data_IF_764355676045
#
_entry.id   IF_764355676045
#
_cell.length_a   1.000
_cell.length_b   1.000
_cell.length_c   1.000
_cell.angle_alpha   90.00
_cell.angle_beta   90.00
_cell.angle_gamma   90.00
#
_symmetry.space_group_name_H-M   'P 1'
#
loop_
_entity.id
_entity.type
_entity.pdbx_description
1 polymer ?
#
# COMPACT_ATOMS: atom_id res chain seq x y z
N UNK A 1 12.05 -14.32 20.33
CA UNK A 1 11.10 -13.99 18.95
C UNK A 1 10.42 -13.36 18.88
N UNK A 2 10.25 -12.29 18.19
CA UNK A 2 9.21 -11.03 18.48
C UNK A 2 8.44 -11.69 16.80
N UNK A 3 6.42 -11.93 17.41
CA UNK A 3 5.59 -12.49 16.48
C UNK A 3 6.01 -12.07 15.11
N UNK A 4 5.99 -12.75 13.93
CA UNK A 4 5.50 -11.96 12.95
C UNK A 4 4.44 -11.79 12.66
N UNK A 5 4.16 -11.05 11.50
CA UNK A 5 2.93 -10.59 10.89
C UNK A 5 2.75 -10.50 9.36
N UNK A 6 3.32 -11.13 8.37
CA UNK A 6 3.06 -11.14 7.53
C UNK A 6 2.11 -11.43 6.85
N UNK A 7 2.09 -10.20 5.74
CA UNK A 7 1.18 -9.94 5.18
C UNK A 7 0.36 -10.65 3.90
N UNK A 8 0.89 -11.62 3.36
CA UNK A 8 0.86 -12.71 2.46
C UNK A 8 0.03 -13.85 3.14
N UNK A 9 0.21 -14.28 4.15
CA UNK A 9 -0.46 -15.15 5.08
C UNK A 9 -1.96 -15.02 6.03
N UNK A 10 -1.21 -13.57 6.37
CA UNK A 10 -2.63 -13.14 7.76
C UNK A 10 -3.61 -12.06 6.87
N UNK A 11 -4.38 -12.77 7.58
CA UNK A 11 -5.67 -11.57 6.84
C UNK A 11 -5.66 -9.97 6.94
N UNK A 12 -5.88 -9.78 6.62
CA UNK A 12 -5.76 -8.10 6.86
C UNK A 12 -6.70 -6.82 5.94
N UNK A 13 -6.73 -7.75 4.65
CA UNK A 13 -7.63 -6.98 3.72
C UNK A 13 -9.19 -7.19 4.01
N UNK A 14 -10.06 -6.61 3.91
CA UNK A 14 -11.68 -6.40 3.97
C UNK A 14 -12.05 -6.47 2.75
N UNK A 15 -12.65 -6.83 2.31
CA UNK A 15 -13.48 -7.06 1.01
C UNK A 15 -14.81 -7.58 0.98
N UNK A 16 -15.78 -7.41 0.14
CA UNK A 16 -16.53 -8.08 0.31
C UNK A 16 -16.81 -9.06 -1.28
N UNK A 17 -17.15 -10.11 -0.89
CA UNK A 17 -17.52 -11.03 -2.09
C UNK A 17 -18.36 -10.92 -2.41
N UNK A 18 -18.44 -12.08 -3.98
CA UNK A 18 -19.86 -11.96 -4.93
C UNK A 18 -21.23 -11.82 -4.54
N UNK A 19 -21.17 -12.55 -3.29
CA UNK A 19 -22.57 -12.83 -3.17
C UNK A 19 -22.84 -12.06 -1.75
N UNK A 20 -22.25 -10.78 -1.51
CA UNK A 20 -22.28 -9.50 -1.14
C UNK A 20 -22.02 -9.53 0.48
N UNK A 21 -21.05 -11.28 0.58
CA UNK A 21 -20.84 -11.21 2.41
C UNK A 21 -19.18 -10.75 2.52
N UNK A 22 -19.03 -10.24 3.39
CA UNK A 22 -18.02 -9.20 4.21
C UNK A 22 -16.80 -10.55 4.29
N UNK A 23 -15.78 -10.43 4.31
CA UNK A 23 -14.62 -10.84 4.54
C UNK A 23 -13.34 -10.37 4.85
N UNK A 24 -11.87 -11.10 5.34
CA UNK A 24 -10.94 -10.48 5.40
C UNK A 24 -10.06 -11.24 4.95
N UNK A 25 -9.01 -10.67 3.77
CA UNK A 25 -8.50 -11.92 3.60
C UNK A 25 -6.79 -11.04 3.15
N UNK A 26 -6.00 -12.49 3.64
CA UNK A 26 -4.62 -12.05 3.11
C UNK A 26 -3.99 -11.73 1.32
N UNK A 27 -2.81 -10.96 1.34
CA UNK A 27 -2.39 -11.17 -0.13
C UNK A 27 -2.99 -12.78 -0.66
N UNK A 28 -1.99 -13.17 -0.08
CA UNK A 28 -2.57 -14.43 -1.15
C UNK A 28 -3.66 -15.15 -1.66
N UNK A 29 -4.49 -15.53 -0.65
CA UNK A 29 -5.24 -15.35 -0.39
C UNK A 29 -6.31 -14.60 -1.57
N UNK A 30 -6.38 -13.23 -1.18
CA UNK A 30 -6.58 -12.28 -2.51
C UNK A 30 -6.88 -12.49 -3.72
N UNK A 31 -5.49 -12.93 -4.27
CA UNK A 31 -5.32 -12.79 -5.49
C UNK A 31 -5.14 -14.65 -6.16
N UNK A 32 -5.56 -15.27 -5.09
CA UNK A 32 -5.93 -16.77 -5.63
C UNK A 32 -7.41 -16.72 -5.73
N UNK A 33 -8.58 -16.16 -5.10
CA UNK A 33 -10.05 -15.79 -5.35
C UNK A 33 -10.01 -14.37 -5.55
N UNK A 34 -9.43 -13.87 -6.35
CA UNK A 34 -9.40 -12.59 -7.24
C UNK A 34 -11.02 -12.12 -7.70
N UNK A 35 -11.49 -13.64 -8.23
CA UNK A 35 -12.38 -13.68 -9.15
C UNK A 35 -14.08 -13.87 -8.64
N UNK A 36 -13.70 -14.56 -7.33
CA UNK A 36 -15.15 -14.07 -6.49
C UNK A 36 -14.86 -13.17 -5.39
N UNK A 37 -14.13 -12.46 -5.41
CA UNK A 37 -14.03 -10.81 -5.06
C UNK A 37 -14.96 -9.85 -6.21
N UNK A 38 -16.13 -9.72 -4.92
CA UNK A 38 -16.76 -7.83 -5.75
C UNK A 38 -15.62 -6.63 -5.60
N UNK A 39 -14.87 -6.45 -4.69
CA UNK A 39 -14.03 -5.44 -4.51
C UNK A 39 -13.60 -5.37 -2.62
N UNK A 40 -12.91 -4.45 -2.63
CA UNK A 40 -12.44 -4.08 -1.19
C UNK A 40 -13.20 -2.76 -0.49
N UNK A 41 -13.14 -3.30 1.06
CA UNK A 41 -13.81 -2.17 1.86
C UNK A 41 -13.50 -2.36 2.57
N UNK A 42 -12.33 -1.46 3.13
CA UNK A 42 -11.74 -0.61 4.35
C UNK A 42 -12.75 -0.22 5.26
N UNK A 43 -12.38 0.82 5.93
CA UNK A 43 -12.95 1.80 7.35
C UNK A 43 -13.25 3.12 6.39
N UNK A 44 -12.40 3.16 5.25
CA UNK A 44 -12.96 4.39 4.54
C UNK A 44 -12.80 4.38 2.93
N UNK A 45 -13.34 4.95 1.98
CA UNK A 45 -13.34 4.96 0.58
C UNK A 45 -11.82 5.26 0.44
N UNK A 46 -10.99 6.15 0.87
CA UNK A 46 -9.81 6.31 0.83
C UNK A 46 -8.91 5.31 0.85
N UNK A 47 -9.15 4.73 2.19
CA UNK A 47 -8.17 3.36 2.49
C UNK A 47 -8.47 2.34 1.21
N UNK A 48 -9.69 2.44 0.46
CA UNK A 48 -9.66 0.96 -0.31
C UNK A 48 -9.43 1.69 -1.51
N UNK A 49 -9.05 2.71 -1.90
CA UNK A 49 -8.43 3.30 -2.84
C UNK A 49 -6.88 3.18 -2.69
N UNK A 50 -6.38 3.55 -1.45
CA UNK A 50 -4.50 3.27 -1.24
C UNK A 50 -4.62 1.34 -1.41
N UNK A 51 -5.43 0.51 -0.84
CA UNK A 51 -4.97 -0.84 -1.08
C UNK A 51 -5.31 -1.01 -2.70
N UNK A 52 -6.51 -0.43 -2.83
CA UNK A 52 -6.17 -0.90 -4.82
C UNK A 52 -5.26 -0.48 -5.71
N UNK A 53 -4.34 0.43 -5.57
CA UNK A 53 -2.91 1.19 -5.40
C UNK A 53 -1.95 0.27 -5.37
N UNK A 54 -1.45 -0.26 -4.14
CA UNK A 54 -0.70 -1.48 -3.50
C UNK A 54 -1.04 -2.91 -4.69
N UNK A 55 -2.25 -3.19 -4.91
CA UNK A 55 -2.75 -4.57 -5.57
C UNK A 55 -2.08 -4.15 -6.88
N UNK A 56 -2.48 -2.88 -7.85
CA UNK A 56 -2.31 -2.52 -9.30
C UNK A 56 -0.69 -2.59 -8.96
N UNK A 57 0.40 -2.09 -8.01
CA UNK A 57 1.95 -1.85 -8.06
C UNK A 57 2.10 -3.71 -8.24
N UNK A 58 1.59 -4.48 -7.58
CA UNK A 58 2.13 -5.67 -7.82
C UNK A 58 1.12 -6.90 -8.87
N UNK A 59 0.28 -6.39 -8.99
CA UNK A 59 -0.24 -6.95 -10.58
C UNK A 59 0.95 -6.40 -11.85
N UNK A 60 1.32 -5.39 -11.75
CA UNK A 60 2.10 -4.29 -12.47
C UNK A 60 3.46 -4.87 -12.67
N UNK A 61 3.85 -5.45 -11.57
CA UNK A 61 5.38 -6.05 -11.24
C UNK A 61 5.25 -7.43 -11.66
N UNK A 62 4.17 -8.25 -11.43
CA UNK A 62 3.80 -9.53 -11.80
C UNK A 62 3.75 -9.85 -13.01
N UNK A 63 2.98 -9.01 -13.85
CA UNK A 63 2.95 -8.53 -15.34
C UNK A 63 4.09 -8.09 -16.53
N UNK A 64 5.41 -7.94 -15.40
CA UNK A 64 6.06 -7.64 -16.02
C UNK A 64 6.01 -5.98 -16.42
N UNK A 65 5.42 -5.23 -16.15
CA UNK A 65 4.33 -4.36 -17.08
C UNK A 65 4.04 -4.87 -17.97
N UNK A 66 2.77 -4.84 -18.24
CA UNK A 66 1.91 -4.89 -19.84
C UNK A 66 2.78 -4.30 -20.76
N UNK A 67 3.64 -4.82 -21.99
CA UNK A 67 4.50 -4.44 -22.70
C UNK A 67 3.66 -3.75 -23.84
N UNK A 68 2.58 -4.16 -24.07
CA UNK A 68 1.19 -3.80 -24.83
C UNK A 68 -0.08 -3.84 -24.62
N UNK A 69 -0.96 -4.51 -25.50
CA UNK A 69 -2.43 -4.74 -25.17
C UNK A 69 -2.84 -5.86 -25.74
N UNK A 70 -1.82 -6.52 -26.68
CA UNK A 70 -1.70 -8.11 -26.64
C UNK A 70 -1.71 -8.86 -25.45
N UNK A 71 -0.21 -8.42 -24.59
CA UNK A 71 -0.02 -9.01 -23.58
C UNK A 71 -1.44 -8.72 -22.49
N UNK A 72 -1.86 -7.61 -22.52
CA UNK A 72 -3.20 -7.22 -21.06
C UNK A 72 -4.14 -8.21 -21.94
N UNK A 73 -4.41 -8.08 -23.06
CA UNK A 73 -5.52 -9.20 -23.57
C UNK A 73 -5.47 -10.50 -23.02
N UNK A 74 -4.84 -11.13 -22.99
CA UNK A 74 -4.53 -12.77 -22.79
C UNK A 74 -4.20 -12.62 -21.13
N UNK A 75 -4.25 -12.10 -20.20
CA UNK A 75 -4.70 -11.61 -19.17
C UNK A 75 -6.37 -11.60 -19.00
N UNK A 76 -6.62 -11.06 -19.84
CA UNK A 76 -8.42 -10.62 -20.41
C UNK A 76 -8.97 -11.92 -20.18
N UNK A 77 -8.69 -12.77 -21.21
CA UNK A 77 -9.11 -14.13 -21.57
C UNK A 77 -8.74 -15.29 -20.89
N UNK A 78 -7.82 -15.26 -20.01
CA UNK A 78 -7.57 -16.29 -19.16
C UNK A 78 -7.90 -15.81 -17.42
N UNK A 79 -9.23 -15.98 -17.36
CA UNK A 79 -9.82 -15.42 -15.37
C UNK A 79 -8.53 -16.84 -14.34
N UNK A 80 -8.36 -15.77 -13.98
CA UNK A 80 -7.28 -16.11 -12.69
C UNK A 80 -5.79 -16.22 -13.20
N UNK A 81 -5.66 -16.07 -14.13
CA UNK A 81 -3.72 -15.91 -14.54
C UNK A 81 -3.02 -14.62 -14.19
N UNK A 82 -3.49 -14.12 -13.77
CA UNK A 82 -2.81 -12.31 -13.20
C UNK A 82 -2.63 -12.64 -11.85
N UNK A 83 -4.06 -13.56 -11.05
CA UNK A 83 -3.85 -13.64 -9.80
C UNK A 83 -2.51 -15.04 -9.47
N UNK A 84 -2.43 -15.92 -10.52
CA UNK A 84 -0.78 -16.64 -10.70
C UNK A 84 -0.25 -16.30 -10.13
N UNK A 85 0.11 -15.24 -11.15
CA UNK A 85 1.50 -14.29 -11.25
C UNK A 85 1.80 -13.48 -10.12
N UNK A 86 0.53 -13.29 -9.35
CA UNK A 86 0.86 -12.22 -8.42
C UNK A 86 1.72 -12.99 -6.93
N UNK A 87 0.63 -13.86 -7.10
CA UNK A 87 1.11 -15.15 -6.07
C UNK A 87 2.60 -15.92 -6.12
N UNK A 88 3.01 -16.12 -7.55
CA UNK A 88 4.01 -15.75 -7.84
C UNK A 88 5.30 -15.17 -7.46
N UNK A 89 5.19 -14.13 -7.52
CA UNK A 89 5.70 -12.52 -7.49
C UNK A 89 5.88 -12.55 -6.46
N UNK A 90 4.86 -12.38 -5.49
CA UNK A 90 4.77 -12.26 -4.20
C UNK A 90 5.58 -12.85 -3.06
N UNK A 91 5.48 -14.56 -3.75
CA UNK A 91 6.48 -15.70 -2.88
C UNK A 91 7.71 -15.20 -2.97
N UNK A 92 8.00 -14.53 -4.14
CA UNK A 92 9.87 -14.51 -4.39
C UNK A 92 10.32 -13.32 -3.37
N UNK A 93 9.10 -12.63 -3.04
CA UNK A 93 9.57 -11.56 -1.82
C UNK A 93 8.96 -11.57 -0.67
N UNK A 94 8.74 -12.87 -0.77
CA UNK A 94 7.71 -13.25 0.94
C UNK A 94 8.10 -12.16 2.07
N UNK A 95 9.63 -12.48 2.31
CA UNK A 95 10.42 -11.67 3.56
C UNK A 95 10.13 -10.02 3.89
N UNK A 96 9.91 -9.49 2.70
CA UNK A 96 9.47 -7.89 2.66
C UNK A 96 7.85 -7.98 2.93
N UNK A 97 7.27 -8.93 3.19
CA UNK A 97 5.93 -8.60 3.49
C UNK A 97 5.68 -8.66 4.99
N UNK A 98 6.50 -8.55 6.48
CA UNK A 98 6.51 -8.76 7.40
C UNK A 98 6.33 -7.41 7.42
N UNK A 99 5.31 -7.12 8.43
CA UNK A 99 4.87 -5.77 9.01
C UNK A 99 5.75 -5.94 9.83
N UNK A 100 6.25 -6.76 11.22
CA UNK A 100 7.06 -6.60 12.24
C UNK A 100 8.79 -7.44 12.12
N UNK A 101 9.26 -7.14 10.98
CA UNK A 101 10.20 -7.85 10.63
C UNK A 101 11.61 -6.52 11.00
N UNK A 102 12.13 -6.93 11.94
CA UNK A 102 13.23 -5.99 12.84
C UNK A 102 14.16 -4.94 11.85
N UNK A 103 14.21 -5.65 10.84
CA UNK A 103 15.35 -5.01 9.87
C UNK A 103 14.57 -4.52 9.02
N UNK A 104 13.85 -4.94 8.00
CA UNK A 104 12.80 -4.77 6.86
C UNK A 104 11.37 -4.73 6.92
N UNK A 105 11.22 -4.02 8.12
CA UNK A 105 9.30 -4.12 7.96
C UNK A 105 8.74 -3.61 6.84
N UNK A 106 7.48 -4.04 6.26
CA UNK A 106 7.10 -3.96 5.32
C UNK A 106 6.77 -2.46 5.55
N UNK A 107 6.79 -1.49 4.09
CA UNK A 107 6.87 0.10 4.23
C UNK A 107 7.13 0.48 4.79
N UNK A 108 7.73 0.53 6.18
CA UNK A 108 8.88 1.17 7.15
C UNK A 108 10.05 0.97 7.14
N UNK A 109 10.74 1.88 7.65
CA UNK A 109 12.07 2.26 8.04
C UNK A 109 12.40 1.97 9.60
N UNK A 110 13.28 0.58 9.52
CA UNK A 110 13.74 -0.32 10.78
C UNK A 110 14.68 1.34 11.61
N UNK A 111 14.31 0.74 12.94
CA UNK A 111 15.51 2.17 13.78
C UNK A 111 15.01 3.84 13.74
N UNK A 112 14.29 4.07 12.81
CA UNK A 112 13.74 5.40 12.82
C UNK A 112 13.85 6.22 14.12
N UNK A 113 14.25 7.58 14.38
CA UNK A 113 14.23 8.02 15.63
C UNK A 113 14.54 9.35 15.81
N UNK A 114 13.96 10.89 15.98
CA UNK A 114 13.76 11.60 16.39
C UNK A 114 14.91 12.01 17.41
N UNK A 115 15.55 13.18 17.03
CA UNK A 115 16.59 13.21 18.47
C UNK A 115 15.95 13.75 19.69
N UNK A 116 14.57 13.96 20.16
CA UNK A 116 14.28 13.64 21.26
C UNK A 116 13.40 12.49 21.30
N UNK A 117 13.48 11.24 20.44
CA UNK A 117 12.82 10.01 21.00
C UNK A 117 11.46 10.18 21.34
N UNK A 118 10.88 11.32 20.75
CA UNK A 118 9.73 11.29 21.29
C UNK A 118 8.69 10.47 20.20
N UNK A 119 8.29 9.53 20.68
CA UNK A 119 7.17 8.86 19.75
C UNK A 119 5.79 9.41 19.60
N UNK A 120 5.02 9.31 17.99
CA UNK A 120 3.51 9.86 17.94
C UNK A 120 2.74 9.09 18.52
N UNK A 121 1.54 9.66 18.85
CA UNK A 121 0.33 8.32 18.74
C UNK A 121 -0.12 7.56 17.87
N UNK A 122 -1.20 6.81 17.94
CA UNK A 122 -2.28 6.06 17.12
C UNK A 122 -3.17 7.14 16.06
N UNK A 123 -3.25 8.37 16.49
CA UNK A 123 -3.58 9.40 16.00
C UNK A 123 -3.28 9.75 14.74
N UNK A 124 -1.94 9.86 14.60
CA UNK A 124 -0.97 10.20 13.57
C UNK A 124 -1.11 9.11 12.24
N UNK A 125 -1.37 7.69 12.39
CA UNK A 125 -1.51 7.05 11.40
C UNK A 125 -2.58 6.63 11.05
N UNK A 126 -4.05 6.78 11.95
CA UNK A 126 -5.39 6.06 11.98
C UNK A 126 -6.66 7.53 11.04
N UNK A 127 -6.33 7.94 9.88
CA UNK A 127 -7.07 9.08 9.20
C UNK A 127 -8.56 9.95 9.87
N UNK A 128 -8.74 8.70 10.34
CA UNK A 128 -10.25 9.12 10.47
C UNK A 128 -10.36 10.20 12.41
N UNK A 129 -9.17 9.83 12.64
CA UNK A 129 -9.33 10.39 13.98
C UNK A 129 -8.59 11.72 13.89
N UNK A 130 -9.09 12.59 13.64
CA UNK A 130 -8.65 14.58 13.89
C UNK A 130 -7.60 14.52 14.85
N UNK A 131 -6.44 15.21 14.90
CA UNK A 131 -5.71 15.50 15.88
C UNK A 131 -6.08 16.73 17.04
N UNK A 132 -7.21 17.68 16.50
CA UNK A 132 -7.22 18.58 17.35
C UNK A 132 -9.03 17.80 18.29
N UNK A 133 -9.69 18.19 17.63
CA UNK A 133 -11.39 17.77 18.47
C UNK A 133 -11.35 15.87 17.72
N UNK A 134 -12.37 15.36 18.10
CA UNK A 134 -12.86 14.10 17.95
C UNK A 134 -14.60 14.49 17.26
N UNK A 135 -14.25 15.00 15.80
CA UNK A 135 -15.71 15.07 15.14
C UNK A 135 -15.44 14.05 14.43
N UNK A 136 -17.26 13.31 14.46
CA UNK A 136 -17.67 12.59 12.98
C UNK A 136 -16.68 11.20 13.49
N UNK A 137 -15.64 10.65 14.25
CA UNK A 137 -15.36 9.37 14.75
C UNK A 137 -16.13 8.55 15.82
N UNK A 138 -15.91 7.24 15.88
CA UNK A 138 -16.52 6.86 16.75
C UNK A 138 -15.89 6.26 17.87
N UNK A 139 -14.30 6.30 17.76
CA UNK A 139 -13.20 5.94 18.04
C UNK A 139 -13.08 6.56 19.68
N UNK A 140 -13.28 5.72 20.85
CA UNK A 140 -13.06 6.49 21.87
C UNK A 140 -11.32 6.20 22.29
N UNK A 141 -11.27 6.33 23.75
CA UNK A 141 -10.20 6.99 24.10
C UNK A 141 -9.20 5.26 23.79
N UNK A 142 -9.49 4.34 24.52
CA UNK A 142 -8.90 2.66 24.06
C UNK A 142 -8.62 2.21 22.66
N UNK A 143 -9.75 2.73 22.33
CA UNK A 143 -9.73 2.16 20.49
C UNK A 143 -8.49 3.04 19.94
N UNK A 144 -7.95 4.31 21.17
CA UNK A 144 -6.56 5.27 20.26
C UNK A 144 -4.93 4.37 20.74
N UNK A 145 -5.47 3.57 21.70
CA UNK A 145 -4.10 3.53 22.52
C UNK A 145 -3.84 2.30 21.62
N UNK A 146 -4.55 1.01 21.27
CA UNK A 146 -3.92 -0.01 20.73
C UNK A 146 -5.00 0.05 19.33
N UNK A 147 -4.02 -0.79 18.50
CA UNK A 147 -4.97 -1.33 17.26
C UNK A 147 -4.43 -3.11 16.85
N UNK A 148 -5.43 -3.80 16.19
CA UNK A 148 -4.64 -4.88 15.64
C UNK A 148 -3.79 -5.11 14.52
N UNK A 149 -2.96 -5.80 14.56
CA UNK A 149 -2.06 -5.63 13.44
C UNK A 149 -2.27 -5.01 11.73
N UNK A 150 -3.67 -6.24 11.38
CA UNK A 150 -4.41 -5.93 10.41
C UNK A 150 -4.71 -4.75 10.02
N UNK A 151 -5.32 -4.13 10.91
CA UNK A 151 -5.42 -2.91 11.15
C UNK A 151 -4.56 -1.97 10.82
N UNK A 152 -3.67 -1.83 11.42
CA UNK A 152 -2.21 -1.35 11.56
C UNK A 152 -1.99 -1.35 10.06
N UNK A 153 -1.95 -2.35 9.33
CA UNK A 153 -1.26 -2.54 7.99
C UNK A 153 -2.05 -2.14 6.98
N UNK A 154 -3.63 -1.82 7.11
CA UNK A 154 -4.44 -1.13 6.32
C UNK A 154 -4.02 0.17 6.45
N UNK A 155 -3.80 0.80 7.67
CA UNK A 155 -3.40 2.48 7.61
C UNK A 155 -2.06 2.70 7.71
N UNK A 156 -1.32 2.29 7.43
CA UNK A 156 -0.07 2.06 7.05
C UNK A 156 0.05 2.36 5.90
N UNK A 157 -0.69 1.37 4.94
CA UNK A 157 -0.59 1.65 3.22
C UNK A 157 -1.74 2.84 3.09
N UNK A 158 -2.71 3.05 3.85
CA UNK A 158 -3.69 4.42 3.44
C UNK A 158 -2.22 5.62 3.98
N UNK A 159 -1.54 5.40 4.59
CA UNK A 159 -0.82 6.73 5.42
C UNK A 159 0.06 6.92 3.86
N UNK A 160 0.75 6.32 3.44
CA UNK A 160 1.67 6.43 2.38
C UNK A 160 1.23 6.83 1.09
N UNK A 161 -0.21 6.70 0.79
CA UNK A 161 -0.83 7.03 0.27
C UNK A 161 -1.24 8.56 0.30
N UNK A 162 -2.05 9.02 1.20
CA UNK A 162 -2.65 10.08 1.84
C UNK A 162 -2.30 11.02 2.89
N UNK A 163 -0.94 10.56 3.04
CA UNK A 163 -0.47 11.58 4.47
C UNK A 163 -0.28 12.77 4.01
N UNK A 164 -1.14 14.05 4.16
CA UNK A 164 -0.84 15.53 3.84
C UNK A 164 1.07 15.95 4.05
N UNK A 165 1.14 17.13 3.17
CA UNK A 165 2.78 17.70 3.26
C UNK A 165 2.11 18.22 4.59
N UNK A 166 3.55 18.64 5.31
CA UNK A 166 3.37 19.20 6.45
C UNK A 166 4.48 19.06 7.35
N UNK A 167 4.86 20.18 7.88
CA UNK A 167 6.20 20.00 8.68
C UNK A 167 6.15 18.80 9.67
N UNK A 168 7.40 17.80 9.29
CA UNK A 168 7.61 16.87 10.84
C UNK A 168 8.63 17.11 11.71
N UNK A 169 9.01 16.13 12.29
CA UNK A 169 10.13 15.86 13.23
C UNK A 169 11.32 15.20 12.49
N UNK A 170 12.31 15.90 11.82
CA UNK A 170 13.07 15.17 11.38
C UNK A 170 14.01 13.77 12.02
N UNK A 171 14.36 13.09 11.02
CA UNK A 171 14.84 11.73 11.55
C UNK A 171 16.40 12.23 11.54
N UNK A 172 16.65 11.23 12.67
CA UNK A 172 18.34 11.44 12.91
C UNK A 172 18.69 10.58 11.79
N UNK A 173 19.87 11.27 11.59
CA UNK A 173 20.34 10.83 10.00
C UNK A 173 19.76 11.67 8.50
N UNK A 174 18.34 12.22 8.65
CA UNK A 174 17.91 12.71 7.89
C UNK A 174 18.56 13.94 7.26
N UNK A 175 19.05 13.67 5.86
CA UNK A 175 20.15 14.85 4.83
C UNK A 175 19.45 16.08 4.99
N UNK A 176 17.86 15.91 4.59
CA UNK A 176 16.78 17.07 4.07
C UNK A 176 16.05 17.68 5.78
N UNK A 177 16.87 16.95 6.38
CA UNK A 177 16.29 17.86 8.00
C UNK A 177 16.64 19.11 8.46
N UNK A 178 16.18 20.11 8.68
CA UNK A 178 16.65 21.59 8.88
C UNK A 178 16.40 21.88 10.30
N UNK A 179 17.41 21.76 11.43
CA UNK A 179 17.30 22.20 12.40
C UNK A 179 16.41 21.45 13.23
N UNK A 180 15.97 20.32 12.99
CA UNK A 180 15.24 18.89 13.52
C UNK A 180 14.16 18.53 13.01
N UNK A 181 13.90 19.55 11.84
CA UNK A 181 12.32 19.60 11.14
C UNK A 181 12.60 19.31 9.67
N UNK A 182 11.74 18.14 9.00
CA UNK A 182 11.88 17.55 7.84
C UNK A 182 10.09 18.01 7.24
N UNK A 183 10.29 18.03 6.17
CA UNK A 183 9.23 19.66 5.14
C UNK A 183 8.89 18.57 4.00
N UNK A 184 8.71 16.96 4.35
CA UNK A 184 8.06 16.18 2.46
C UNK A 184 7.19 16.91 2.10
N UNK A 185 6.87 17.03 0.76
CA UNK A 185 6.71 17.29 -0.38
C UNK A 185 5.80 16.16 -1.13
N UNK A 186 4.84 15.84 -1.23
CA UNK A 186 4.69 14.60 -2.06
C UNK A 186 4.65 13.21 -1.56
N UNK A 187 4.76 13.05 -0.09
CA UNK A 187 4.13 11.63 0.73
C UNK A 187 2.84 11.73 0.95
N UNK A 188 2.30 10.81 0.45
CA UNK A 188 0.88 10.87 0.04
C UNK A 188 0.14 11.51 -1.03
N UNK A 189 0.66 11.60 -1.86
CA UNK A 189 0.57 12.96 -3.10
C UNK A 189 -1.10 12.06 -3.85
N UNK A 190 -1.63 11.03 -3.42
CA UNK A 190 -2.87 10.68 -3.58
C UNK A 190 -4.08 11.68 -2.96
N UNK A 191 -3.53 12.23 -2.14
CA UNK A 191 -4.76 13.40 -1.26
C UNK A 191 -4.60 14.92 -1.82
N UNK A 192 -3.37 14.64 -2.81
CA UNK A 192 -3.62 15.75 -4.08
C UNK A 192 -4.10 15.64 -4.97
N UNK A 193 -4.91 15.53 -5.58
CA UNK A 193 -5.56 14.85 -6.62
C UNK A 193 -6.84 13.72 -6.40
N UNK A 194 -7.88 14.03 -7.49
CA UNK A 194 -9.29 12.74 -7.31
C UNK A 194 -8.69 11.71 -7.73
N UNK A 195 -9.22 10.69 -7.86
CA UNK A 195 -8.89 9.23 -8.18
C UNK A 195 -10.11 8.78 -8.78
N UNK A 196 -9.70 8.19 -10.28
CA UNK A 196 -11.19 7.40 -10.79
C UNK A 196 -10.96 6.23 -10.94
N UNK A 197 -11.55 5.54 -10.19
CA UNK A 197 -11.67 3.62 -10.48
C UNK A 197 -12.74 2.95 -11.44
N UNK A 198 -12.12 2.26 -12.43
CA UNK A 198 -13.15 1.66 -13.30
C UNK A 198 -13.59 0.37 -12.96
N UNK A 199 -14.58 -0.01 -12.35
CA UNK A 199 -15.27 -0.84 -12.13
C UNK A 199 -15.47 -2.49 -12.75
N UNK A 200 -14.61 -3.23 -12.80
CA UNK A 200 -14.98 -4.49 -13.31
C UNK A 200 -15.97 -5.46 -12.50
N UNK A 201 -16.89 -6.27 -12.90
CA UNK A 201 -17.55 -7.54 -12.57
C UNK A 201 -17.02 -8.27 -11.20
N UNK A 202 -15.85 -8.38 -10.94
CA UNK A 202 -15.23 -8.61 -9.54
C UNK A 202 -14.05 -8.10 -9.62
N UNK A 203 -13.02 -8.46 -8.79
CA UNK A 203 -11.84 -7.48 -8.10
C UNK A 203 -10.80 -7.61 -9.41
N UNK A 204 -10.49 -9.02 -10.06
CA UNK A 204 -9.48 -9.65 -11.11
C UNK A 204 -10.08 -8.49 -12.25
N UNK A 205 -10.98 -8.17 -12.43
CA UNK A 205 -11.21 -7.45 -13.76
C UNK A 205 -11.27 -5.90 -13.65
N UNK A 206 -11.51 -5.24 -12.40
CA UNK A 206 -11.41 -4.43 -11.55
C UNK A 206 -9.90 -3.83 -11.98
N UNK A 207 -8.79 -4.60 -11.41
CA UNK A 207 -7.51 -4.65 -11.28
C UNK A 207 -7.22 -4.63 -12.85
N UNK A 208 -7.54 -5.67 -14.01
CA UNK A 208 -7.24 -5.26 -15.36
C UNK A 208 -7.64 -3.85 -15.81
N UNK A 209 -8.79 -3.86 -15.79
CA UNK A 209 -9.16 -2.32 -15.95
C UNK A 209 -8.15 -1.08 -15.59
N UNK A 210 -7.67 -1.27 -14.38
CA UNK A 210 -6.54 -0.06 -13.99
C UNK A 210 -5.49 -0.20 -14.20
N UNK A 211 -5.20 -1.28 -14.68
CA UNK A 211 -3.64 -1.47 -14.84
C UNK A 211 -3.49 -0.84 -16.26
N UNK A 212 -1.70 -0.48 -16.31
CA UNK A 212 -1.45 1.02 -17.43
C UNK A 212 -0.36 -0.03 -18.15
N UNK A 213 -0.71 -0.39 -19.31
CA UNK A 213 0.28 -0.41 -20.65
C UNK A 213 1.45 0.18 -21.20
N UNK A 214 2.78 -0.50 -20.35
CA UNK A 214 3.63 0.96 -20.91
C UNK A 214 3.82 0.77 -21.94
N UNK A 215 3.70 0.38 -22.97
CA UNK A 215 3.59 0.52 -24.67
C UNK A 215 3.03 1.74 -24.52
N UNK A 216 1.74 1.97 -24.58
CA UNK A 216 0.75 3.13 -24.99
C UNK A 216 1.35 4.12 -24.08
N UNK A 217 2.53 4.50 -23.09
CA UNK A 217 3.05 5.32 -22.40
C UNK A 217 4.25 5.82 -22.45
N UNK A 218 4.36 5.61 -24.20
CA UNK A 218 6.13 6.01 -24.16
C UNK A 218 5.98 7.55 -24.84
N UNK A 219 6.67 8.34 -23.99
CA UNK A 219 6.56 9.44 -23.43
C UNK A 219 6.08 10.80 -22.52
N UNK A 220 5.82 9.57 -22.04
CA UNK A 220 5.05 11.06 -20.91
C UNK A 220 5.58 10.89 -19.77
N UNK A 221 6.69 9.70 -19.44
CA UNK A 221 7.32 9.67 -17.96
C UNK A 221 8.38 9.04 -17.56
N UNK A 222 9.38 9.73 -19.04
CA UNK A 222 10.78 9.36 -18.80
C UNK A 222 11.62 8.18 -17.97
N UNK A 223 10.63 7.16 -17.22
CA UNK A 223 10.99 6.37 -16.49
C UNK A 223 11.10 4.56 -17.12
N UNK A 224 12.79 4.04 -16.46
CA UNK A 224 13.05 3.48 -17.38
C UNK A 224 12.13 2.23 -16.77
N UNK A 225 11.56 1.46 -17.17
CA UNK A 225 10.73 -0.13 -16.18
C UNK A 225 11.67 -1.03 -15.89
N UNK A 226 13.01 -1.06 -16.51
CA UNK A 226 13.90 -1.76 -15.23
C UNK A 226 14.48 -1.10 -14.05
N UNK A 227 14.15 0.59 -13.93
CA UNK A 227 14.92 0.78 -13.10
C UNK A 227 13.45 1.04 -11.63
N UNK A 228 12.16 1.84 -12.19
CA UNK A 228 10.79 1.46 -11.41
C UNK A 228 10.97 0.16 -10.54
N UNK A 229 11.44 -0.17 -9.38
CA UNK A 229 11.58 -0.73 -9.02
C UNK A 229 10.51 -0.95 -7.68
N UNK A 230 9.59 -1.71 -7.17
CA UNK A 230 9.00 -1.85 -5.81
C UNK A 230 9.91 -1.52 -4.66
N UNK A 231 8.80 -0.88 -4.05
CA UNK A 231 10.08 -1.21 -2.39
C UNK A 231 10.36 -2.38 -2.04
N UNK A 232 9.27 -3.52 -2.31
CA UNK A 232 10.04 -4.98 -1.51
C UNK A 232 11.11 -5.03 -2.53
N UNK A 233 11.31 -4.87 -3.90
CA UNK A 233 12.16 -5.23 -4.76
C UNK A 233 13.57 -4.57 -4.48
N UNK A 234 13.83 -3.99 -3.92
CA UNK A 234 14.96 -3.12 -3.26
C UNK A 234 15.30 -3.09 -2.19
N UNK A 235 16.57 -2.59 -1.54
CA UNK A 235 17.06 -2.21 -0.50
C UNK A 235 16.41 -1.22 0.15
N UNK A 236 16.17 -1.47 1.66
CA UNK A 236 15.41 -0.43 2.73
C UNK A 236 15.96 0.73 2.20
N UNK A 237 15.29 1.77 2.09
CA UNK A 237 15.40 3.44 2.40
C UNK A 237 16.00 3.76 3.64
N UNK A 238 17.02 4.71 3.76
CA UNK A 238 17.52 4.98 5.11
C UNK A 238 15.99 6.24 5.57
N UNK A 239 16.41 6.94 6.64
CA UNK A 239 15.61 8.17 7.29
C UNK A 239 15.13 9.01 6.14
N UNK A 240 15.78 9.06 4.88
CA UNK A 240 15.66 10.68 3.92
C UNK A 240 16.02 9.40 2.39
N UNK A 241 15.45 9.17 1.66
CA UNK A 241 16.14 8.71 0.37
C UNK A 241 16.51 10.07 -0.80
N UNK A 242 17.48 10.37 -1.01
CA UNK A 242 18.14 11.37 -1.83
C UNK A 242 17.54 11.43 -2.92
N UNK A 243 16.80 12.48 -3.26
CA UNK A 243 16.24 12.48 -5.04
C UNK A 243 17.40 12.00 -5.83
N UNK A 244 16.85 11.21 -6.46
CA UNK A 244 17.11 10.60 -8.18
C UNK A 244 17.75 11.89 -9.27
#
# INVERSE_FOLDING_TARGET
MTASFNLLDEPWIRVTRLDGAPDEVSLLSLFREATDIAGIHGEIASQDTAVLRLLLAICHRAMNGPEDLDVWEEYWRDPGSLGRDAVDHLERHRERFDLRDPERPFFQVAGIHTASGKLWGLKSLIADVPNNNPLFTTRIAEGLESIGWAEAARWLVHVHAFDPAGIRSGAVGDPLAKKGRSFPIGTGWAGQIGTVTVMGENLERTLLLNAVVCGELDGLNGVDPASDLAPWEREPDGPARAPA
#
